data_IF_199809891001
#
_entry.id   IF_199809891001
#
_cell.length_a   1.000
_cell.length_b   1.000
_cell.length_c   1.000
_cell.angle_alpha   90.00
_cell.angle_beta   90.00
_cell.angle_gamma   90.00
#
_symmetry.space_group_name_H-M   'P 1'
#
loop_
_entity.id
_entity.type
_entity.pdbx_description
1 polymer ?
#
# COMPACT_ATOMS: atom_id res chain seq x y z
N UNK A 1 2.94 -31.67 21.59
CA UNK A 1 3.61 -30.63 21.71
C UNK A 1 4.12 -30.16 20.27
N UNK A 2 3.71 -29.37 19.32
CA UNK A 2 4.53 -28.73 18.40
C UNK A 2 4.69 -27.56 18.87
N UNK A 3 5.77 -27.43 18.88
CA UNK A 3 6.84 -26.23 19.10
C UNK A 3 6.88 -25.31 17.50
N UNK A 4 5.75 -24.51 17.30
CA UNK A 4 5.66 -23.52 16.55
C UNK A 4 7.11 -23.04 16.66
N UNK A 5 8.09 -23.49 15.87
CA UNK A 5 9.15 -22.47 15.18
C UNK A 5 9.13 -21.41 14.65
N UNK A 6 8.98 -20.31 15.62
CA UNK A 6 9.36 -18.85 15.03
C UNK A 6 10.36 -19.18 14.05
N UNK A 7 9.52 -18.55 12.60
CA UNK A 7 10.02 -17.89 11.43
C UNK A 7 11.55 -17.14 11.36
N UNK A 8 12.40 -18.06 11.48
CA UNK A 8 13.95 -17.51 11.91
C UNK A 8 14.50 -16.65 10.84
N UNK A 9 13.56 -16.14 9.87
CA UNK A 9 13.78 -15.55 8.22
C UNK A 9 14.20 -14.45 8.82
N UNK A 10 14.88 -13.43 8.04
CA UNK A 10 15.00 -12.05 7.95
C UNK A 10 14.19 -11.04 7.35
N UNK A 11 13.92 -10.58 8.13
CA UNK A 11 12.37 -9.61 7.96
C UNK A 11 13.37 -8.31 8.02
N UNK A 12 12.78 -7.74 6.64
CA UNK A 12 13.43 -6.23 5.82
C UNK A 12 12.54 -5.54 5.84
N UNK A 13 12.63 -3.94 6.55
CA UNK A 13 11.94 -3.14 6.41
C UNK A 13 12.69 -1.87 5.51
N UNK A 14 11.66 -1.27 4.51
CA UNK A 14 11.88 -0.24 3.80
C UNK A 14 11.33 1.10 4.42
N UNK A 15 11.76 2.13 4.58
CA UNK A 15 10.89 3.40 4.73
C UNK A 15 11.41 4.06 4.16
N UNK A 16 10.50 5.46 3.88
CA UNK A 16 10.81 6.57 3.22
C UNK A 16 10.03 7.85 3.67
N UNK A 17 11.05 9.14 3.97
CA UNK A 17 11.18 10.21 5.12
C UNK A 17 10.59 11.21 3.85
N UNK A 18 10.09 12.58 4.60
CA UNK A 18 10.25 14.02 3.95
C UNK A 18 11.66 15.04 4.50
N UNK A 19 12.66 13.77 5.25
CA UNK A 19 14.00 14.19 4.68
C UNK A 19 15.21 13.96 3.51
N UNK A 20 14.11 13.37 2.70
CA UNK A 20 14.73 12.80 1.55
C UNK A 20 15.43 11.95 1.52
N UNK A 21 15.10 11.18 2.34
CA UNK A 21 16.19 9.80 2.92
C UNK A 21 14.98 8.51 2.40
N UNK A 22 15.39 7.52 1.44
CA UNK A 22 14.85 5.75 1.59
C UNK A 22 16.39 5.02 2.65
N UNK A 23 15.98 4.54 4.30
CA UNK A 23 16.39 3.55 4.58
C UNK A 23 15.99 2.14 4.71
N UNK A 24 16.43 1.39 4.73
CA UNK A 24 16.40 -0.26 4.66
C UNK A 24 17.20 -0.75 6.17
N UNK A 25 16.12 -1.70 6.91
CA UNK A 25 16.23 -1.91 8.31
C UNK A 25 16.51 -3.33 8.41
N UNK A 26 17.06 -4.30 8.92
CA UNK A 26 16.53 -5.26 9.73
C UNK A 26 15.69 -5.37 10.80
N UNK A 27 14.00 -5.70 10.56
CA UNK A 27 13.34 -5.21 11.39
C UNK A 27 12.95 -5.92 12.75
N UNK A 28 13.85 -7.16 12.98
CA UNK A 28 13.66 -7.58 14.25
C UNK A 28 14.75 -7.05 15.31
N UNK A 29 16.01 -6.11 14.54
CA UNK A 29 16.97 -6.03 15.37
C UNK A 29 17.34 -4.33 15.26
N UNK A 30 16.38 -3.81 14.64
CA UNK A 30 15.81 -2.09 14.16
C UNK A 30 17.45 -1.50 13.95
N UNK A 31 18.33 -2.36 13.41
CA UNK A 31 19.82 -1.86 12.71
C UNK A 31 19.27 -1.14 10.87
N UNK A 32 19.53 -0.03 10.75
CA UNK A 32 19.43 -0.03 9.70
C UNK A 32 20.77 0.07 9.05
N UNK A 33 20.71 -0.95 7.95
CA UNK A 33 22.01 -1.45 7.14
C UNK A 33 22.48 -0.72 6.00
N UNK A 34 21.15 0.36 6.07
CA UNK A 34 21.58 1.06 3.98
C UNK A 34 20.59 1.72 4.57
N UNK A 35 21.11 3.85 4.06
CA UNK A 35 20.88 4.65 3.77
C UNK A 35 21.10 5.78 2.68
N UNK A 36 19.97 5.94 1.90
CA UNK A 36 20.58 6.57 0.78
C UNK A 36 19.41 7.72 0.26
N UNK A 37 20.55 9.13 -0.36
CA UNK A 37 19.50 10.34 -0.17
C UNK A 37 18.49 10.16 -1.85
N UNK A 38 17.50 10.46 -1.26
CA UNK A 38 16.25 10.59 -2.55
C UNK A 38 16.34 12.30 -2.99
N UNK A 39 17.58 12.40 -3.31
CA UNK A 39 17.31 14.05 -3.29
C UNK A 39 16.37 15.17 -4.46
N UNK A 40 15.70 15.93 -3.85
CA UNK A 40 14.60 17.11 -4.52
C UNK A 40 12.96 16.46 -5.07
N UNK A 41 13.09 15.36 -4.07
CA UNK A 41 11.65 14.03 -4.08
C UNK A 41 11.45 14.11 -2.91
N UNK A 42 9.60 13.93 -2.94
CA UNK A 42 9.30 13.16 -1.70
C UNK A 42 8.79 11.66 -2.60
N UNK A 43 9.20 10.79 -1.61
CA UNK A 43 8.50 9.47 -1.89
C UNK A 43 7.40 9.32 -1.12
N UNK A 44 5.88 9.01 -2.10
CA UNK A 44 4.42 9.16 -1.55
C UNK A 44 4.40 7.39 -1.10
N UNK A 45 5.24 6.79 -2.05
CA UNK A 45 4.93 5.22 -2.01
C UNK A 45 5.95 4.52 -2.32
N UNK A 46 6.35 3.48 -1.23
CA UNK A 46 7.15 2.10 -1.63
C UNK A 46 6.15 0.76 -1.93
N UNK A 47 7.38 -0.16 -2.45
CA UNK A 47 7.32 -1.39 -2.80
C UNK A 47 7.99 -2.25 -3.54
N UNK A 48 7.77 -3.32 -2.73
CA UNK A 48 9.06 -4.51 -3.18
C UNK A 48 8.05 -5.41 -3.93
N UNK A 49 9.78 -5.39 -5.22
CA UNK A 49 8.94 -6.55 -6.52
C UNK A 49 8.56 -7.90 -5.56
N UNK A 50 7.81 -9.07 -6.24
CA UNK A 50 7.24 -9.96 -6.45
C UNK A 50 8.55 -10.99 -5.96
N UNK A 51 9.58 -11.06 -7.08
CA UNK A 51 10.53 -11.56 -6.91
C UNK A 51 11.69 -11.25 -5.92
N UNK A 52 11.08 -9.89 -4.47
CA UNK A 52 12.15 -9.63 -3.76
C UNK A 52 13.58 -9.09 -4.25
N UNK A 53 14.12 -8.83 -4.86
CA UNK A 53 15.16 -8.17 -5.17
C UNK A 53 15.60 -6.79 -5.93
N UNK A 54 13.95 -6.43 -6.02
CA UNK A 54 13.77 -4.85 -6.40
C UNK A 54 12.88 -3.75 -5.03
N UNK A 55 13.35 -2.63 -5.23
CA UNK A 55 12.41 -1.62 -4.50
C UNK A 55 12.49 -0.55 -5.62
N UNK A 56 10.82 -0.29 -5.67
CA UNK A 56 10.32 0.81 -6.05
C UNK A 56 9.72 1.79 -5.62
N UNK A 57 10.44 3.07 -5.73
CA UNK A 57 9.72 4.28 -5.20
C UNK A 57 9.13 5.16 -5.99
N UNK A 58 7.94 5.70 -5.79
CA UNK A 58 7.03 6.66 -6.51
C UNK A 58 7.57 7.74 -6.18
N UNK A 59 7.42 8.70 -6.60
CA UNK A 59 7.66 10.17 -6.37
C UNK A 59 7.02 11.12 -6.99
N UNK A 60 6.94 12.58 -7.44
CA UNK A 60 6.95 13.65 -8.08
C UNK A 60 7.81 13.51 -9.20
N UNK A 61 7.70 13.65 -10.48
CA UNK A 61 6.61 12.84 -10.96
C UNK A 61 7.22 11.57 -11.19
N UNK A 62 8.19 11.00 -11.24
CA UNK A 62 8.87 9.87 -11.54
C UNK A 62 8.74 8.64 -10.64
N UNK A 63 8.85 7.37 -11.33
CA UNK A 63 9.13 6.32 -10.16
C UNK A 63 10.32 5.86 -10.50
N UNK A 64 10.94 5.59 -9.68
CA UNK A 64 12.34 4.63 -9.86
C UNK A 64 12.68 3.25 -8.91
N UNK A 65 13.05 2.59 -9.78
CA UNK A 65 13.12 1.34 -9.59
C UNK A 65 15.18 0.85 -8.71
N UNK A 66 14.82 0.50 -7.79
CA UNK A 66 16.19 -0.08 -7.07
C UNK A 66 16.63 -1.25 -7.38
N UNK A 67 17.52 -1.55 -7.63
CA UNK A 67 18.39 -3.43 -7.22
C UNK A 67 19.07 -3.58 -5.85
N UNK A 68 18.36 -3.95 -4.74
CA UNK A 68 18.68 -4.65 -3.51
C UNK A 68 19.83 -5.11 -3.34
N UNK A 69 20.13 -5.93 -4.47
CA UNK A 69 20.99 -7.11 -4.39
C UNK A 69 22.71 -6.24 -5.09
N UNK A 70 22.29 -4.93 -5.57
CA UNK A 70 23.59 -4.47 -6.60
C UNK A 70 24.76 -3.86 -5.49
N UNK A 71 26.04 -3.86 -5.78
CA UNK A 71 27.16 -3.27 -4.98
C UNK A 71 26.79 -2.16 -4.78
N UNK A 72 25.74 -0.77 -5.45
CA UNK A 72 25.02 0.38 -5.76
C UNK A 72 23.57 0.56 -4.88
N UNK A 73 23.21 -0.19 -4.50
CA UNK A 73 21.71 0.46 -4.36
C UNK A 73 20.86 1.42 -4.07
N UNK A 74 21.39 2.53 -4.09
CA UNK A 74 21.22 3.58 -4.26
C UNK A 74 21.30 4.19 -5.55
N UNK A 75 21.71 3.74 -6.92
CA UNK A 75 21.56 4.23 -8.15
C UNK A 75 20.43 3.99 -8.45
N UNK A 76 19.13 4.28 -8.63
CA UNK A 76 17.90 3.37 -10.25
C UNK A 76 18.27 2.75 -11.20
N UNK A 77 18.47 1.49 -11.01
CA UNK A 77 18.38 0.79 -12.49
C UNK A 77 17.74 1.26 -13.70
N UNK A 78 16.39 1.96 -13.11
CA UNK A 78 15.28 2.35 -14.05
C UNK A 78 15.07 3.92 -13.46
N UNK A 79 14.56 4.53 -14.60
CA UNK A 79 13.54 5.59 -13.95
C UNK A 79 12.39 5.83 -15.15
N UNK A 80 11.15 5.67 -14.90
CA UNK A 80 9.86 5.67 -15.27
C UNK A 80 9.48 7.41 -15.49
N UNK A 81 9.39 7.82 -16.54
CA UNK A 81 9.22 9.03 -16.58
C UNK A 81 7.92 9.51 -18.00
N UNK A 82 6.84 9.32 -17.56
CA UNK A 82 5.36 9.56 -18.25
C UNK A 82 4.46 10.28 -17.47
N UNK A 83 4.49 9.51 -15.99
CA UNK A 83 3.98 11.14 -14.73
C UNK A 83 3.82 12.38 -15.18
N UNK A 84 3.15 13.80 -14.68
CA UNK A 84 3.05 14.74 -14.77
C UNK A 84 2.93 15.62 -13.36
N UNK A 85 2.51 14.60 -12.44
CA UNK A 85 2.18 15.25 -10.92
C UNK A 85 3.05 13.81 -10.41
N UNK A 86 2.85 13.81 -9.01
CA UNK A 86 2.54 13.00 -7.48
C UNK A 86 2.38 11.51 -8.52
N UNK A 87 2.82 10.64 -8.12
CA UNK A 87 2.53 9.36 -8.18
C UNK A 87 1.99 9.14 -7.27
N UNK A 88 1.15 8.68 -6.64
CA UNK A 88 0.44 8.30 -5.51
C UNK A 88 0.31 6.62 -4.95
N UNK A 89 0.46 5.85 -6.41
CA UNK A 89 0.16 4.45 -5.82
C UNK A 89 0.99 3.62 -6.72
N UNK A 90 1.74 2.56 -6.39
CA UNK A 90 2.25 1.76 -7.24
C UNK A 90 2.10 0.35 -6.93
N UNK A 91 2.63 -0.93 -7.79
CA UNK A 91 2.56 -2.01 -7.49
C UNK A 91 2.48 -2.86 -8.70
N UNK A 92 2.74 -4.45 -8.29
CA UNK A 92 3.13 -5.40 -9.06
C UNK A 92 2.25 -6.53 -9.36
N UNK A 93 1.84 -6.74 -10.99
CA UNK A 93 1.47 -8.12 -11.24
C UNK A 93 2.11 -9.43 -10.69
N UNK A 94 1.55 -10.51 -9.89
CA UNK A 94 1.85 -11.56 -9.26
C UNK A 94 3.43 -12.10 -10.27
N UNK A 95 2.83 -11.90 -11.29
CA UNK A 95 4.70 -12.49 -12.07
C UNK A 95 5.81 -11.39 -11.83
N UNK A 96 5.35 -10.40 -11.07
CA UNK A 96 6.48 -8.94 -11.21
C UNK A 96 6.71 -8.48 -12.33
N UNK A 97 6.31 -9.02 -13.79
CA UNK A 97 6.63 -8.89 -15.05
C UNK A 97 5.83 -7.49 -15.39
N UNK A 98 4.79 -6.95 -14.97
CA UNK A 98 3.93 -5.71 -14.82
C UNK A 98 3.76 -4.87 -13.64
N UNK A 99 4.21 -3.74 -13.40
CA UNK A 99 3.77 -2.71 -12.66
C UNK A 99 2.80 -1.50 -13.00
N UNK A 100 1.87 -1.76 -12.20
CA UNK A 100 0.92 -0.72 -12.32
C UNK A 100 1.06 0.58 -11.40
N UNK A 101 0.86 1.85 -11.82
CA UNK A 101 0.70 3.56 -11.06
C UNK A 101 -0.09 4.11 -11.28
N UNK A 102 -0.87 4.83 -10.15
CA UNK A 102 -1.62 5.87 -10.42
C UNK A 102 -0.68 7.34 -9.49
N UNK A 103 -1.73 8.52 -10.25
CA UNK A 103 -0.93 9.43 -9.89
C UNK A 103 -2.04 10.58 -9.85
N UNK A 104 -2.12 11.93 -8.98
CA UNK A 104 -2.65 13.08 -9.11
C UNK A 104 -2.62 13.46 -10.30
N UNK A 105 -2.03 12.89 -11.82
CA UNK A 105 -2.37 13.34 -12.64
C UNK A 105 -3.62 12.85 -13.69
N UNK A 106 -4.41 12.19 -12.74
CA UNK A 106 -5.82 11.44 -12.88
C UNK A 106 -5.64 10.06 -13.61
N UNK A 107 -4.32 9.56 -14.06
CA UNK A 107 -3.56 8.32 -14.75
C UNK A 107 -3.64 7.23 -14.11
N UNK A 108 -3.82 6.22 -14.50
CA UNK A 108 -3.33 4.77 -13.90
C UNK A 108 -2.96 4.31 -15.41
N UNK A 109 -1.38 4.04 -14.62
CA UNK A 109 -0.43 3.63 -16.30
C UNK A 109 0.25 2.21 -15.36
N UNK A 110 0.07 1.21 -17.00
CA UNK A 110 1.12 0.37 -17.19
C UNK A 110 2.13 -0.07 -18.06
N UNK A 111 3.24 -0.46 -16.72
CA UNK A 111 4.23 -0.98 -17.47
C UNK A 111 5.12 -1.87 -17.58
N UNK A 112 5.63 -2.24 -18.70
CA UNK A 112 6.64 -4.08 -18.35
C UNK A 112 7.78 -3.68 -18.37
N UNK A 113 8.00 -4.58 -17.42
CA UNK A 113 9.58 -4.08 -17.19
C UNK A 113 10.46 -4.75 -17.67
N UNK A 114 10.09 -5.67 -18.79
CA UNK A 114 10.80 -6.35 -19.59
C UNK A 114 11.11 -5.40 -20.87
N UNK A 115 10.67 -4.27 -21.32
CA UNK A 115 10.51 -3.39 -22.29
C UNK A 115 10.95 -2.31 -22.06
N UNK A 116 12.04 -1.79 -23.19
CA UNK A 116 12.54 -0.22 -22.64
C UNK A 116 11.61 0.26 -23.11
N UNK A 117 10.73 0.30 -23.89
CA UNK A 117 9.41 1.52 -23.68
C UNK A 117 8.71 1.55 -21.94
N UNK A 118 8.57 3.22 -22.23
CA UNK A 118 7.95 4.12 -20.72
C UNK A 118 6.60 3.46 -20.76
N UNK A 119 5.38 3.51 -20.99
CA UNK A 119 4.38 3.09 -20.56
C UNK A 119 3.71 2.71 -21.96
N UNK A 120 2.88 0.85 -21.25
CA UNK A 120 2.23 0.28 -22.51
C UNK A 120 0.56 0.66 -22.46
N UNK A 121 -0.37 0.91 -21.47
CA UNK A 121 -1.25 1.25 -21.02
C UNK A 121 -1.68 2.51 -20.63
N UNK A 122 -2.81 3.41 -20.54
CA UNK A 122 -2.72 4.37 -19.84
C UNK A 122 -4.31 4.52 -19.82
N UNK A 123 -5.07 4.58 -18.42
CA UNK A 123 -6.33 5.00 -17.96
C UNK A 123 -6.49 6.36 -17.24
N UNK A 124 -7.90 6.92 -18.13
CA UNK A 124 -7.60 8.15 -17.81
C UNK A 124 -9.08 8.18 -16.90
N UNK A 125 -8.65 8.82 -15.31
CA UNK A 125 -9.80 9.56 -14.51
C UNK A 125 -9.90 10.91 -14.82
N UNK A 126 -11.10 11.77 -14.68
CA UNK A 126 -11.18 13.25 -14.61
C UNK A 126 -11.03 13.43 -13.18
N UNK A 127 -10.72 12.78 -12.53
CA UNK A 127 -9.82 13.62 -10.71
C UNK A 127 -8.67 12.93 -10.41
N UNK A 128 -7.93 13.18 -9.96
CA UNK A 128 -6.48 12.94 -9.37
C UNK A 128 -6.47 11.40 -8.72
N UNK A 129 -6.17 10.45 -9.07
CA UNK A 129 -5.77 8.68 -8.70
C UNK A 129 -4.96 9.17 -6.89
N UNK A 130 -5.35 8.47 -6.17
CA UNK A 130 -4.85 8.65 -5.02
C UNK A 130 -4.34 7.26 -4.03
N UNK A 131 -5.27 6.20 -4.90
CA UNK A 131 -4.75 4.74 -4.85
C UNK A 131 -5.08 3.93 -5.85
N UNK A 132 -4.44 2.96 -6.52
CA UNK A 132 -4.75 1.89 -7.24
C UNK A 132 -3.71 0.74 -6.43
N UNK A 133 -5.11 -0.72 -6.60
CA UNK A 133 -5.04 -2.05 -6.17
C UNK A 133 -5.00 -2.72 -7.64
N UNK A 134 -4.57 -3.90 -7.45
CA UNK A 134 -4.68 -4.89 -8.68
C UNK A 134 -5.51 -6.19 -8.22
N UNK A 135 -6.95 -6.35 -9.07
CA UNK A 135 -7.77 -7.52 -8.36
C UNK A 135 -6.41 -8.73 -8.09
N UNK A 136 -6.75 -9.75 -7.21
CA UNK A 136 -6.37 -11.20 -7.62
C UNK A 136 -6.43 -12.02 -8.27
N UNK A 137 -7.61 -11.50 -9.35
CA UNK A 137 -7.59 -12.00 -10.89
C UNK A 137 -6.36 -11.60 -11.57
N UNK A 138 -5.92 -10.83 -11.66
CA UNK A 138 -4.56 -10.31 -12.21
C UNK A 138 -5.14 -9.56 -13.49
N UNK A 139 -6.36 -9.14 -13.68
CA UNK A 139 -6.93 -8.56 -14.89
C UNK A 139 -7.66 -7.61 -14.53
N UNK A 140 -7.95 -6.72 -13.56
CA UNK A 140 -8.28 -5.53 -12.99
C UNK A 140 -7.39 -5.18 -12.35
N UNK A 141 -7.64 -3.87 -12.21
CA UNK A 141 -6.85 -2.66 -11.18
C UNK A 141 -8.08 -1.77 -11.15
N UNK A 142 -8.41 -1.58 -9.57
CA UNK A 142 -9.42 -0.76 -8.77
C UNK A 142 -8.43 0.39 -8.49
N UNK A 143 -9.34 1.56 -9.04
CA UNK A 143 -8.12 2.74 -8.49
C UNK A 143 -9.76 3.52 -7.38
N UNK A 144 -9.00 4.72 -6.58
CA UNK A 144 -9.94 5.37 -6.02
C UNK A 144 -9.51 6.88 -6.48
N UNK A 145 -10.00 7.91 -6.57
CA UNK A 145 -9.83 9.38 -6.58
C UNK A 145 -10.04 10.73 -5.30
N UNK A 146 -9.34 11.52 -5.88
CA UNK A 146 -10.12 12.64 -4.99
C UNK A 146 -11.85 13.22 -4.52
N UNK A 147 -12.37 12.88 -5.75
CA UNK A 147 -13.28 12.50 -5.91
C UNK A 147 -14.44 12.14 -4.88
N UNK A 148 -13.91 10.90 -4.75
CA UNK A 148 -14.32 9.74 -3.81
C UNK A 148 -15.07 8.84 -5.03
N UNK A 149 -15.04 8.57 -6.37
CA UNK A 149 -14.65 7.31 -7.29
C UNK A 149 -13.95 6.71 -6.90
N UNK A 150 -15.09 5.57 -7.24
CA UNK A 150 -13.97 3.90 -7.64
C UNK A 150 -13.88 3.51 -8.25
N UNK A 151 -13.22 3.04 -9.58
CA UNK A 151 -13.13 2.91 -10.82
C UNK A 151 -12.54 1.41 -11.52
N UNK A 152 -12.92 0.61 -11.64
CA UNK A 152 -12.58 -0.79 -12.11
C UNK A 152 -12.36 -0.99 -13.51
N UNK A 153 -11.21 -1.39 -14.21
CA UNK A 153 -9.90 -1.05 -15.11
C UNK A 153 -10.18 -2.35 -15.40
N UNK A 154 -10.83 -2.71 -16.66
CA UNK A 154 -10.51 -4.04 -17.58
C UNK A 154 -9.27 -4.07 -18.16
N UNK A 155 -8.13 -4.79 -17.75
CA UNK A 155 -7.02 -4.97 -18.31
C UNK A 155 -6.82 -5.64 -19.98
N UNK A 156 -8.12 -6.96 -20.10
CA UNK A 156 -8.17 -7.34 -21.35
C UNK A 156 -9.27 -6.22 -22.53
N UNK A 157 -9.91 -5.91 -21.59
CA UNK A 157 -10.94 -4.77 -22.69
C UNK A 157 -10.52 -3.48 -22.73
N UNK A 158 -9.24 -3.13 -21.94
CA UNK A 158 -9.05 -1.51 -21.98
C UNK A 158 -9.77 0.00 -21.79
N UNK A 159 -10.51 -1.07 -20.93
CA UNK A 159 -12.04 -0.26 -20.36
C UNK A 159 -12.12 -0.15 -18.96
N UNK A 160 -13.12 1.25 -18.67
CA UNK A 160 -13.72 1.01 -17.50
C UNK A 160 -15.04 0.32 -17.67
N UNK A 161 -15.07 -0.47 -16.24
CA UNK A 161 -15.73 -1.55 -16.42
C UNK A 161 -16.75 -1.12 -15.50
N UNK A 162 -16.99 -0.89 -14.45
CA UNK A 162 -17.38 -0.15 -13.14
C UNK A 162 -17.09 0.78 -12.55
N UNK A 163 -17.92 1.72 -12.13
CA UNK A 163 -17.82 2.79 -11.57
C UNK A 163 -18.81 2.80 -9.63
N UNK A 164 -17.87 3.30 -8.66
CA UNK A 164 -18.60 3.03 -7.55
C UNK A 164 -18.31 4.37 -6.99
N UNK A 165 -19.98 5.12 -5.91
CA UNK A 165 -19.72 6.20 -5.79
C UNK A 165 -20.17 6.26 -4.53
N UNK A 166 -19.02 5.76 -3.23
CA UNK A 166 -19.92 5.35 -1.83
C UNK A 166 -20.06 6.68 -1.01
N UNK A 167 -19.60 7.68 -1.40
CA UNK A 167 -19.76 9.34 -0.98
C UNK A 167 -19.27 10.45 -1.57
N UNK A 168 -20.05 11.45 -2.32
CA UNK A 168 -19.88 12.22 -3.36
C UNK A 168 -18.91 13.23 -2.78
N UNK A 169 -17.73 13.41 -3.15
CA UNK A 169 -17.05 14.91 -2.92
C UNK A 169 -16.64 14.16 -1.82
N UNK A 170 -16.05 12.83 -1.12
CA UNK A 170 -15.50 12.83 -0.15
C UNK A 170 -14.28 11.63 -0.73
N UNK A 171 -12.68 12.36 -0.59
CA UNK A 171 -11.88 11.71 -1.00
C UNK A 171 -11.58 10.15 -0.59
N UNK A 172 -11.48 9.29 -1.58
CA UNK A 172 -11.17 7.88 -1.44
C UNK A 172 -9.56 7.84 -1.10
N UNK A 173 -8.83 7.58 0.12
CA UNK A 173 -7.23 7.63 0.64
C UNK A 173 -6.66 6.49 -0.20
N UNK A 174 -7.13 5.14 0.75
CA UNK A 174 -6.75 3.85 0.34
C UNK A 174 -7.76 2.66 0.09
N UNK A 175 -7.18 2.08 -0.90
CA UNK A 175 -7.54 0.53 -1.52
C UNK A 175 -7.26 -0.57 -0.77
N UNK A 176 -7.97 -1.57 -0.62
CA UNK A 176 -7.65 -2.84 -0.43
C UNK A 176 -8.54 -4.35 -1.11
N UNK A 177 -7.87 -5.30 -1.62
CA UNK A 177 -8.63 -6.13 -1.96
C UNK A 177 -8.00 -7.55 -1.07
N UNK A 178 -8.63 -8.15 -0.68
CA UNK A 178 -8.93 -9.90 -0.06
C UNK A 178 -7.96 -10.24 -1.27
N UNK A 179 -7.07 -11.33 -0.54
CA UNK A 179 -5.69 -12.19 -1.32
C UNK A 179 -6.89 -13.09 -2.15
N UNK A 180 -8.00 -13.09 -1.91
CA UNK A 180 -8.54 -14.55 -2.78
C UNK A 180 -9.61 -13.55 -3.49
N UNK A 181 -9.90 -12.13 -3.67
CA UNK A 181 -10.72 -11.57 -4.36
C UNK A 181 -11.92 -11.55 -3.78
N UNK A 182 -12.37 -11.72 -2.88
CA UNK A 182 -13.90 -12.09 -2.30
C UNK A 182 -14.33 -10.54 -1.76
N UNK A 183 -13.36 -9.44 -1.27
CA UNK A 183 -13.63 -8.32 -0.42
C UNK A 183 -13.19 -7.73 -1.25
N UNK A 184 -13.49 -6.08 -1.14
CA UNK A 184 -13.05 -4.72 -1.69
C UNK A 184 -13.10 -4.01 -0.58
N UNK A 185 -12.15 -3.15 0.12
CA UNK A 185 -12.24 -2.07 0.63
C UNK A 185 -11.40 -0.77 0.79
N UNK A 186 -12.37 0.35 0.50
CA UNK A 186 -12.01 1.36 0.38
C UNK A 186 -12.12 2.32 2.13
N UNK A 187 -11.40 3.07 1.97
CA UNK A 187 -11.32 3.94 3.30
C UNK A 187 -11.26 5.75 2.65
N UNK A 188 -12.00 6.34 3.17
CA UNK A 188 -12.16 7.55 2.77
C UNK A 188 -11.52 8.66 3.99
N UNK A 189 -11.75 10.02 3.87
CA UNK A 189 -11.19 11.20 4.79
C UNK A 189 -11.68 11.69 5.54
N UNK A 190 -13.36 10.76 5.74
CA UNK A 190 -14.54 11.06 6.76
C UNK A 190 -13.88 10.08 8.51
N UNK A 191 -12.69 8.89 7.97
CA UNK A 191 -13.19 7.96 8.91
C UNK A 191 -13.86 6.66 8.45
N UNK A 192 -14.29 6.76 7.93
CA UNK A 192 -15.34 5.67 6.99
C UNK A 192 -14.20 4.91 6.13
N UNK A 193 -14.34 3.47 6.52
CA UNK A 193 -14.45 1.98 5.21
C UNK A 193 -15.53 1.80 4.72
N UNK A 194 -15.38 1.70 3.65
CA UNK A 194 -17.14 0.60 3.03
C UNK A 194 -16.45 -0.49 2.89
N UNK A 195 -17.18 -1.51 2.46
CA UNK A 195 -16.70 -2.68 2.48
C UNK A 195 -17.57 -3.19 0.93
N UNK A 196 -17.47 -4.10 0.57
CA UNK A 196 -18.23 -4.62 -1.01
C UNK A 196 -17.42 -6.45 -0.54
N UNK A 197 -18.78 -7.24 -1.34
CA UNK A 197 -18.34 -8.23 -1.74
C UNK A 197 -17.99 -8.90 -2.81
N UNK A 198 -17.18 -9.06 -3.47
CA UNK A 198 -16.90 -8.81 -4.85
C UNK A 198 -17.36 -10.41 -5.47
N UNK A 199 -18.20 -10.25 -6.60
CA UNK A 199 -19.07 -11.48 -6.72
C UNK A 199 -18.31 -11.26 -8.25
N UNK A 200 -17.87 -12.63 -9.15
CA UNK A 200 -17.46 -12.94 -10.33
C UNK A 200 -18.53 -12.99 -11.28
N UNK A 201 -19.04 -12.54 -12.04
CA UNK A 201 -20.26 -12.52 -12.44
C UNK A 201 -20.07 -13.07 -13.97
N UNK A 202 -21.10 -13.91 -14.60
CA UNK A 202 -21.22 -14.88 -15.54
C UNK A 202 -20.32 -14.46 -16.50
N UNK A 203 -19.96 -12.75 -17.37
CA UNK A 203 -19.01 -12.39 -18.24
C UNK A 203 -17.86 -12.37 -17.93
N UNK A 204 -17.28 -13.17 -16.53
CA UNK A 204 -15.87 -12.51 -16.19
C UNK A 204 -15.75 -11.09 -15.32
N UNK A 205 -16.43 -10.36 -15.49
CA UNK A 205 -16.49 -9.00 -14.85
C UNK A 205 -16.96 -8.92 -13.24
N UNK A 206 -15.91 -8.09 -12.44
CA UNK A 206 -16.65 -8.35 -11.01
C UNK A 206 -17.37 -7.05 -10.22
N UNK A 207 -18.42 -7.45 -10.35
CA UNK A 207 -19.63 -7.49 -9.65
C UNK A 207 -19.63 -6.98 -7.82
N UNK A 208 -19.88 -6.12 -7.98
CA UNK A 208 -19.44 -5.22 -5.97
C UNK A 208 -21.14 -5.19 -5.55
N UNK A 209 -21.32 -6.02 -4.40
CA UNK A 209 -22.37 -6.16 -3.71
C UNK A 209 -22.02 -5.16 -1.93
N UNK A 210 -22.89 -4.51 -1.83
CA UNK A 210 -22.53 -3.67 -0.72
C UNK A 210 -22.40 -4.60 0.24
N UNK A 211 -21.75 -4.63 1.60
CA UNK A 211 -21.79 -5.27 2.82
C UNK A 211 -21.44 -5.00 3.90
N UNK A 212 -20.55 -3.90 4.01
CA UNK A 212 -20.37 -2.99 5.66
C UNK A 212 -19.67 -1.97 5.51
N UNK A 213 -20.33 -0.98 6.16
CA UNK A 213 -19.58 0.35 6.55
C UNK A 213 -19.28 0.80 7.86
N UNK A 214 -18.12 1.16 8.10
CA UNK A 214 -17.60 1.48 9.31
C UNK A 214 -16.92 2.46 9.61
N UNK A 215 -17.79 3.10 10.61
CA UNK A 215 -17.26 4.53 11.08
C UNK A 215 -15.54 4.22 12.20
N UNK A 216 -14.78 3.92 11.02
CA UNK A 216 -13.01 3.46 12.10
C UNK A 216 -12.52 4.09 12.56
N UNK A 217 -12.81 5.56 12.70
CA UNK A 217 -11.73 6.46 13.23
C UNK A 217 -12.95 7.73 12.99
N UNK A 218 -12.52 9.27 13.67
CA UNK A 218 -13.07 10.34 13.94
C UNK A 218 -12.16 11.36 13.17
N UNK A 219 -11.20 10.76 12.60
CA UNK A 219 -10.00 11.41 11.95
C UNK A 219 -10.19 10.47 10.29
N UNK A 220 -8.57 11.61 9.40
CA UNK A 220 -8.47 10.86 8.41
C UNK A 220 -8.04 9.30 8.14
N UNK A 221 -8.65 8.58 7.17
CA UNK A 221 -7.93 6.87 7.39
C UNK A 221 -7.03 7.08 6.00
N UNK A 222 -5.64 7.01 6.51
CA UNK A 222 -4.37 7.36 5.11
C UNK A 222 -4.25 6.25 4.79
N UNK A 223 -4.46 5.21 5.21
CA UNK A 223 -4.18 3.61 4.90
C UNK A 223 -5.35 2.84 5.36
N UNK A 224 -5.46 1.42 4.19
CA UNK A 224 -6.54 0.51 4.82
C UNK A 224 -5.63 -0.66 4.19
N UNK A 225 -5.62 -1.65 5.21
CA UNK A 225 -5.28 -3.01 4.15
C UNK A 225 -5.50 -4.22 4.81
N UNK A 226 -6.01 -5.35 4.30
CA UNK A 226 -6.43 -6.66 4.56
C UNK A 226 -5.03 -7.45 4.55
N UNK A 227 -4.95 -7.90 5.86
CA UNK A 227 -4.04 -8.99 6.54
C UNK A 227 -4.12 -10.19 5.31
N UNK A 228 -2.77 -10.49 4.88
CA UNK A 228 -2.42 -11.41 3.93
C UNK A 228 -2.97 -13.12 4.39
N UNK A 229 -3.35 -13.85 3.74
CA UNK A 229 -3.16 -15.31 4.28
C UNK A 229 -4.94 -15.11 4.71
N UNK A 230 -4.67 -16.57 5.95
CA UNK A 230 -5.88 -16.73 6.79
C UNK A 230 -6.74 -16.03 7.64
N UNK A 231 -5.61 -14.60 8.04
CA UNK A 231 -5.53 -13.98 9.70
C UNK A 231 -6.78 -13.20 9.79
N UNK A 232 -7.15 -12.89 8.28
CA UNK A 232 -8.68 -11.72 7.81
C UNK A 232 -9.19 -10.88 8.75
N UNK A 233 -7.87 -9.97 8.89
CA UNK A 233 -7.95 -8.87 9.50
C UNK A 233 -8.07 -7.68 8.79
N UNK A 234 -8.14 -6.49 9.22
CA UNK A 234 -8.31 -5.01 8.27
C UNK A 234 -7.73 -4.08 9.49
N UNK A 235 -6.43 -3.33 8.81
CA UNK A 235 -5.59 -2.50 9.47
C UNK A 235 -6.05 -0.55 8.69
N UNK A 236 -6.37 -0.25 10.13
CA UNK A 236 -6.56 1.32 9.68
C UNK A 236 -5.80 2.13 10.01
N UNK A 237 -5.07 2.74 9.16
CA UNK A 237 -3.96 3.83 9.85
C UNK A 237 -5.23 5.20 9.76
N UNK A 238 -4.87 6.41 10.42
CA UNK A 238 -5.39 7.25 10.84
C UNK A 238 -4.23 8.76 11.23
N UNK A 239 -5.02 9.71 11.21
CA UNK A 239 -4.73 11.14 11.43
C UNK A 239 -5.04 11.03 12.54
N UNK A 240 -5.60 10.42 13.32
CA UNK A 240 -5.88 10.59 15.28
C UNK A 240 -5.06 9.39 15.71
N UNK A 241 -3.82 9.12 14.95
CA UNK A 241 -2.48 9.01 15.67
C UNK A 241 -2.84 7.42 16.21
N UNK A 242 -3.48 6.48 15.93
CA UNK A 242 -3.62 4.98 15.74
C UNK A 242 -3.87 4.58 14.48
N UNK A 243 -3.32 3.00 14.61
CA UNK A 243 -3.94 2.19 13.79
C UNK A 243 -4.79 1.25 14.87
N UNK A 244 -5.87 0.51 14.09
CA UNK A 244 -7.14 -0.20 14.84
C UNK A 244 -7.03 -1.53 13.66
N UNK A 245 -7.15 -2.56 14.71
CA UNK A 245 -7.10 -4.08 13.90
C UNK A 245 -8.95 -4.29 14.06
N UNK A 246 -9.46 -4.70 12.82
CA UNK A 246 -10.42 -5.09 12.63
C UNK A 246 -10.98 -6.53 12.43
N UNK A 247 -11.68 -7.38 12.70
CA UNK A 247 -11.69 -8.91 12.87
C UNK A 247 -13.17 -8.50 11.54
N UNK A 248 -12.76 -9.52 10.10
CA UNK A 248 -13.51 -9.30 8.62
C UNK A 248 -14.55 -9.82 9.24
N UNK A 249 -14.55 -10.91 10.09
CA UNK A 249 -15.69 -11.75 10.28
C UNK A 249 -16.91 -11.05 10.61
N UNK A 250 -16.63 -9.88 10.96
CA UNK A 250 -18.23 -9.17 11.20
C UNK A 250 -17.70 -7.76 11.92
N UNK A 251 -16.62 -6.92 11.81
CA UNK A 251 -15.98 -5.68 11.85
C UNK A 251 -15.82 -5.03 12.97
N UNK A 252 -15.79 -6.30 13.41
CA UNK A 252 -15.29 -5.93 15.48
C UNK A 252 -13.90 -5.94 15.37
N UNK A 253 -13.95 -4.40 16.15
CA UNK A 253 -12.31 -3.81 16.96
C UNK A 253 -12.21 -5.14 17.83
N UNK A 254 -10.66 -5.25 17.41
CA UNK A 254 -10.00 -6.17 18.31
C UNK A 254 -9.03 -5.74 18.77
N UNK A 255 -8.11 -4.78 18.41
CA UNK A 255 -6.87 -3.81 18.60
C UNK A 255 -7.05 -2.70 18.27
N UNK A 256 -6.63 -1.35 19.36
CA UNK A 256 -5.81 -0.45 19.20
C UNK A 256 -4.60 -0.28 19.15
N UNK A 257 -3.39 -0.23 18.44
CA UNK A 257 -2.22 -0.05 18.68
C UNK A 257 -2.13 1.85 18.73
N UNK A 258 -1.50 1.90 19.84
CA UNK A 258 -1.37 3.29 20.28
C UNK A 258 0.11 3.64 20.88
N UNK A 259 0.71 4.67 20.31
CA UNK A 259 2.08 5.20 20.85
C UNK A 259 2.33 6.24 20.07
N UNK A 260 1.98 6.47 18.33
CA UNK A 260 2.19 7.47 17.83
C UNK A 260 1.89 8.30 18.38
N UNK A 261 3.05 9.51 18.01
CA UNK A 261 2.51 11.09 18.58
C UNK A 261 1.96 11.71 17.25
N UNK A 262 2.33 11.25 16.19
CA UNK A 262 1.17 12.32 15.32
C UNK A 262 0.57 10.95 14.26
N UNK A 263 0.15 11.70 13.00
CA UNK A 263 -0.23 10.84 11.37
C UNK A 263 -0.17 9.75 11.64
N UNK A 264 -0.05 8.61 11.31
CA UNK A 264 -0.29 7.24 10.72
C UNK A 264 -0.66 7.28 9.27
N UNK A 265 0.25 7.71 8.42
CA UNK A 265 0.23 7.39 7.01
C UNK A 265 0.10 6.54 6.24
N UNK A 266 0.91 5.05 7.07
CA UNK A 266 1.24 3.87 6.06
C UNK A 266 1.22 2.89 7.21
N UNK A 267 0.65 1.55 6.97
CA UNK A 267 1.04 0.22 7.05
C UNK A 267 0.94 -0.76 6.49
N UNK A 268 1.81 -1.34 6.54
CA UNK A 268 1.93 -3.18 5.62
C UNK A 268 2.79 -4.13 6.76
N UNK A 269 1.60 -5.33 6.54
CA UNK A 269 1.56 -6.09 7.21
C UNK A 269 3.19 -7.18 6.77
N UNK A 270 3.79 -8.05 7.67
CA UNK A 270 4.59 -8.95 7.32
C UNK A 270 3.43 -10.38 6.72
N UNK A 271 4.15 -10.84 5.21
CA UNK A 271 3.62 -11.97 4.67
C UNK A 271 2.56 -13.02 5.32
N UNK A 272 3.26 -13.37 6.64
CA UNK A 272 2.46 -14.56 7.49
C UNK A 272 1.71 -13.52 8.45
N UNK A 273 1.52 -12.47 8.14
CA UNK A 273 0.55 -11.72 9.11
C UNK A 273 0.47 -11.60 10.26
N UNK A 274 1.97 -11.83 10.97
CA UNK A 274 1.94 -12.33 12.55
C UNK A 274 2.52 -10.71 13.05
N UNK A 275 3.48 -9.46 11.96
CA UNK A 275 3.96 -8.38 12.16
C UNK A 275 3.10 -7.63 11.71
N UNK A 276 3.35 -6.06 12.03
CA UNK A 276 2.63 -5.16 11.07
C UNK A 276 3.48 -4.10 11.37
N UNK A 277 4.02 -3.02 10.56
CA UNK A 277 4.65 -1.68 10.42
C UNK A 277 4.19 -0.87 10.11
N UNK A 278 4.45 0.24 10.72
CA UNK A 278 3.74 1.71 10.76
C UNK A 278 4.42 2.60 10.42
N UNK A 279 4.60 3.84 9.90
CA UNK A 279 4.98 4.83 9.02
C UNK A 279 4.29 6.10 9.95
N UNK A 280 5.17 7.01 10.27
CA UNK A 280 4.01 7.97 10.94
C UNK A 280 4.91 9.61 10.88
N UNK A 281 4.03 10.39 11.09
CA UNK A 281 4.62 11.91 10.93
C UNK A 281 4.98 12.44 12.53
N UNK A 282 5.85 11.61 13.50
CA UNK A 282 6.85 11.69 14.52
C UNK A 282 7.72 11.19 14.22
N UNK A 283 8.07 10.95 13.03
CA UNK A 283 9.62 10.75 12.55
C UNK A 283 9.68 9.11 12.23
N UNK A 284 9.06 8.15 13.22
CA UNK A 284 9.01 6.65 12.98
C UNK A 284 8.30 5.97 12.63
N UNK A 285 9.09 5.21 12.23
CA UNK A 285 8.47 3.91 12.11
C UNK A 285 8.81 3.02 13.29
N UNK A 286 7.13 2.06 13.27
CA UNK A 286 6.97 0.68 14.55
C UNK A 286 6.88 -0.27 13.79
N UNK A 287 7.20 -1.38 14.69
CA UNK A 287 6.78 -2.87 14.19
C UNK A 287 6.11 -3.59 15.77
N UNK A 288 4.99 -4.09 15.09
CA UNK A 288 3.63 -4.12 16.07
C UNK A 288 3.93 -5.75 15.78
N UNK A 289 3.70 -6.50 16.97
CA UNK A 289 3.19 -8.14 16.82
C UNK A 289 1.75 -7.99 17.07
N UNK A 290 0.98 -8.62 16.05
CA UNK A 290 -0.41 -9.11 15.80
C UNK A 290 -0.65 -9.57 16.53
N UNK A 291 -0.20 -10.94 17.16
CA UNK A 291 -0.61 -11.69 18.91
C UNK A 291 -0.32 -10.98 19.35
N UNK A 292 0.75 -10.42 19.95
CA UNK A 292 0.45 -9.77 21.53
C UNK A 292 -0.20 -8.11 21.70
N UNK A 293 -0.47 -7.61 20.21
CA UNK A 293 -1.06 -5.95 20.01
C UNK A 293 -0.08 -5.31 20.77
N UNK A 294 1.07 -5.47 20.72
CA UNK A 294 2.04 -4.30 21.78
C UNK A 294 3.56 -3.75 20.49
N UNK A 295 4.10 -3.19 20.64
CA UNK A 295 5.03 -2.80 19.97
C UNK A 295 5.62 -3.63 20.26
N UNK A 296 7.10 -3.95 19.28
CA UNK A 296 8.46 -4.84 19.43
C UNK A 296 9.78 -4.23 19.01
N UNK A 297 9.59 -2.93 17.98
CA UNK A 297 10.38 -2.02 17.76
C UNK A 297 10.11 -0.89 17.27
N UNK A 298 11.05 0.25 17.54
CA UNK A 298 10.69 1.47 17.13
C UNK A 298 12.51 2.22 16.14
N UNK A 299 11.88 2.18 15.05
CA UNK A 299 12.72 3.39 14.05
C UNK A 299 12.97 4.29 14.21
N UNK A 300 14.34 5.06 14.58
CA UNK A 300 14.35 6.16 14.94
C UNK A 300 15.61 6.69 14.38
N UNK A 301 15.25 7.42 13.32
CA UNK A 301 16.72 7.61 12.36
C UNK A 301 16.13 8.56 11.02
N UNK A 302 15.04 8.81 10.59
CA UNK A 302 14.28 9.86 10.01
C UNK A 302 14.41 11.06 10.70
N UNK A 303 14.36 12.37 10.16
CA UNK A 303 14.78 13.80 10.76
C UNK A 303 13.25 13.94 10.35
N UNK A 304 12.67 13.96 9.65
CA UNK A 304 11.26 14.48 9.23
C UNK A 304 10.31 13.03 9.40
N UNK A 305 8.79 13.50 9.08
CA UNK A 305 7.96 12.80 8.61
C UNK A 305 8.22 11.20 7.81
N UNK A 306 8.23 10.41 8.28
CA UNK A 306 7.80 8.78 7.97
C UNK A 306 6.71 8.75 7.43
N UNK A 307 6.99 8.65 5.50
CA UNK A 307 5.12 8.76 4.96
C UNK A 307 4.83 7.62 4.52
N UNK A 308 6.12 6.41 4.41
CA UNK A 308 5.54 4.78 3.85
C UNK A 308 6.75 3.86 4.03
N UNK A 309 6.33 3.26 4.35
CA UNK A 309 6.97 1.56 4.69
C UNK A 309 6.31 0.41 4.00
N UNK A 310 6.98 -0.34 3.81
CA UNK A 310 7.31 -2.08 3.18
C UNK A 310 7.97 -3.09 3.86
N UNK A 311 7.10 -4.12 4.67
CA UNK A 311 7.79 -5.14 4.87
C UNK A 311 8.51 -5.98 3.92
N UNK A 312 9.16 -6.84 3.98
CA UNK A 312 10.01 -8.22 3.49
C UNK A 312 9.90 -9.32 4.38
N UNK A 313 9.71 -10.14 3.92
CA UNK A 313 10.47 -11.78 4.26
C UNK A 313 11.07 -12.51 3.28
N UNK A 314 12.54 -12.65 3.46
CA UNK A 314 12.83 -14.05 2.20
C UNK A 314 12.75 -15.17 2.71
#
# INVERSE_FOLDING_TARGET
MFENKADDRPLFLATASYDHTIRLWEARTGTCYLSFPYPHMHVNRLEITPDKGKLVAACNPHIRLFDLNSMAPHIPVRTFESHTKNVMAVGFQYTGQMMYSGSEDGTVKIWDLRLVRECQREFRSVSPINTVVLHPNQTELISGDQNGNIRVWDLRADLCSCELVPEVGTPIRSLTVMWDGTMVVAANERGTCYVWRSLQGIQMMTEFEPLHKLQAHNGYILKCLLSPGNNRYLATASSDKTVKIWNVDGFKLEKVLTGHRRWVWDCDFSRNGEYLVTASSDTTARLWSMRAGKEVMVYQAHRKATVCCTLRHD
#
